data_IF_800960073753
#
_entry.id   IF_800960073753
#
_cell.length_a   1.000
_cell.length_b   1.000
_cell.length_c   1.000
_cell.angle_alpha   90.00
_cell.angle_beta   90.00
_cell.angle_gamma   90.00
#
_symmetry.space_group_name_H-M   'P 1'
#
loop_
_entity.id
_entity.type
_entity.pdbx_description
1 polymer ?
#
# COMPACT_ATOMS: atom_id res chain seq x y z
N UNK A 1 19.95 1.72 2.91
CA UNK A 1 19.25 2.21 1.89
C UNK A 1 17.95 1.65 1.81
N UNK A 2 16.56 1.83 2.10
CA UNK A 2 14.92 1.24 1.89
C UNK A 2 14.91 0.47 0.36
N UNK A 3 14.64 -0.56 -0.17
CA UNK A 3 14.31 -0.63 -0.85
C UNK A 3 12.61 -0.67 -1.53
N UNK A 4 12.30 0.30 -2.70
CA UNK A 4 11.06 1.13 -2.70
C UNK A 4 10.46 0.06 -3.50
N UNK A 5 8.82 0.00 -2.60
CA UNK A 5 7.73 -1.00 -3.22
C UNK A 5 6.54 0.24 -4.34
N UNK A 6 6.31 -0.24 -5.11
CA UNK A 6 5.41 0.08 -5.95
C UNK A 6 4.24 -0.62 -6.49
N UNK A 7 2.85 -0.23 -5.64
CA UNK A 7 1.69 -1.35 -5.19
C UNK A 7 0.84 -0.65 -6.14
N UNK A 8 0.32 -1.43 -7.16
CA UNK A 8 -1.22 -1.11 -7.88
C UNK A 8 -2.42 -1.93 -7.09
N UNK A 9 -3.29 -0.67 -6.72
CA UNK A 9 -4.66 -0.73 -6.30
C UNK A 9 -5.47 -0.68 -7.26
N UNK A 10 -6.34 -1.76 -7.89
CA UNK A 10 -6.76 -2.30 -8.87
C UNK A 10 -8.22 -1.62 -8.90
N UNK A 11 -8.18 -1.42 -7.14
CA UNK A 11 -9.85 -1.55 -6.40
C UNK A 11 -11.37 -1.71 -7.22
N UNK A 12 -12.31 -1.78 -7.33
CA UNK A 12 -12.89 -2.61 -8.11
C UNK A 12 -13.47 -2.48 -9.80
N UNK A 13 -12.21 -3.00 -10.18
CA UNK A 13 -12.15 -3.34 -11.91
C UNK A 13 -11.46 -4.51 -11.55
N UNK A 14 -11.97 -5.37 -12.81
CA UNK A 14 -11.75 -6.60 -13.15
C UNK A 14 -11.81 -7.37 -14.32
N UNK A 15 -11.74 -8.16 -14.84
CA UNK A 15 -12.41 -9.10 -15.80
C UNK A 15 -11.12 -9.92 -16.10
N UNK A 16 -11.78 -11.08 -16.89
CA UNK A 16 -10.84 -12.21 -16.88
C UNK A 16 -9.39 -11.60 -18.17
N UNK A 17 -10.35 -11.16 -19.09
CA UNK A 17 -9.81 -10.29 -20.58
C UNK A 17 -8.65 -9.46 -19.81
N UNK A 18 -9.01 -8.36 -18.86
CA UNK A 18 -8.44 -7.55 -18.26
C UNK A 18 -7.47 -7.78 -17.54
N UNK A 19 -7.39 -8.75 -17.15
CA UNK A 19 -6.26 -9.33 -16.05
C UNK A 19 -4.95 -10.07 -16.84
N UNK A 20 -5.73 -10.70 -17.76
CA UNK A 20 -4.93 -11.45 -18.58
C UNK A 20 -3.87 -10.46 -19.34
N UNK A 21 -4.69 -9.82 -20.12
CA UNK A 21 -4.23 -8.75 -20.60
C UNK A 21 -2.60 -7.47 -20.08
N UNK A 22 -3.67 -7.35 -18.84
CA UNK A 22 -2.59 -5.99 -18.08
C UNK A 22 -1.40 -7.02 -17.76
N UNK A 23 -1.30 -7.72 -17.34
CA UNK A 23 -0.84 -8.75 -16.34
C UNK A 23 1.13 -8.87 -17.81
N UNK A 24 -0.08 -9.71 -18.72
CA UNK A 24 1.02 -9.81 -19.52
C UNK A 24 1.84 -8.78 -20.10
N UNK A 25 1.40 -7.29 -20.24
CA UNK A 25 1.93 -6.09 -20.87
C UNK A 25 2.63 -5.69 -19.92
N UNK A 26 2.34 -6.02 -18.22
CA UNK A 26 3.07 -5.55 -17.38
C UNK A 26 4.40 -6.16 -17.06
N UNK A 27 4.49 -7.87 -17.21
CA UNK A 27 5.58 -8.64 -17.79
C UNK A 27 6.68 -8.24 -18.46
N UNK A 28 6.28 -8.12 -19.82
CA UNK A 28 7.07 -7.06 -20.79
C UNK A 28 7.41 -5.87 -20.53
N UNK A 29 6.85 -4.52 -19.89
CA UNK A 29 6.87 -3.46 -19.43
C UNK A 29 8.02 -3.29 -18.43
N UNK A 30 8.34 -4.46 -17.19
CA UNK A 30 9.10 -4.59 -16.34
C UNK A 30 10.16 -5.66 -16.40
N UNK A 31 10.28 -6.19 -17.27
CA UNK A 31 11.18 -7.04 -17.20
C UNK A 31 12.60 -6.42 -17.09
N UNK A 32 13.00 -5.77 -17.29
CA UNK A 32 14.15 -5.40 -16.84
C UNK A 32 14.39 -4.68 -15.22
N UNK A 33 13.35 -4.19 -14.66
CA UNK A 33 13.38 -3.63 -13.09
C UNK A 33 13.48 -4.69 -12.35
N UNK A 34 14.87 -4.32 -11.17
CA UNK A 34 15.29 -5.36 -10.45
C UNK A 34 15.48 -4.39 -9.31
N UNK A 35 15.35 -3.04 -9.09
CA UNK A 35 15.76 -1.70 -8.00
C UNK A 35 14.31 -1.07 -7.25
N UNK A 36 13.38 -2.02 -7.74
CA UNK A 36 12.13 -1.86 -7.12
C UNK A 36 11.46 -2.92 -7.22
N UNK A 37 10.34 -2.97 -5.91
CA UNK A 37 9.87 -4.37 -6.11
C UNK A 37 8.35 -3.90 -6.27
N UNK A 38 7.93 -4.66 -6.95
CA UNK A 38 6.61 -4.27 -7.52
C UNK A 38 5.20 -5.31 -7.00
N UNK A 39 4.39 -4.85 -6.70
CA UNK A 39 2.74 -5.75 -6.57
C UNK A 39 1.39 -5.03 -6.91
N UNK A 40 0.78 -5.81 -7.27
CA UNK A 40 -0.79 -5.84 -8.12
C UNK A 40 -1.50 -5.95 -7.23
N UNK A 41 -2.63 -5.31 -6.57
CA UNK A 41 -3.77 -6.01 -5.99
C UNK A 41 -4.95 -5.97 -6.62
N UNK A 42 -5.67 -7.15 -7.13
CA UNK A 42 -6.86 -7.25 -8.18
C UNK A 42 -7.60 -7.18 -7.08
N UNK A 43 -9.17 -7.43 -7.74
CA UNK A 43 -10.17 -7.50 -6.73
C UNK A 43 -9.98 -9.41 -6.58
N UNK A 44 -10.44 -10.23 -5.49
CA UNK A 44 -10.01 -10.94 -4.56
C UNK A 44 -10.63 -12.25 -5.75
N UNK A 45 -11.70 -11.96 -6.36
CA UNK A 45 -12.41 -13.00 -7.32
C UNK A 45 -11.31 -13.04 -8.43
N UNK A 46 -10.48 -12.21 -9.05
CA UNK A 46 -9.12 -12.61 -9.72
C UNK A 46 -7.91 -12.46 -9.64
N UNK A 47 -8.09 -13.12 -7.65
CA UNK A 47 -6.62 -13.00 -7.38
C UNK A 47 -5.47 -14.36 -8.35
N UNK A 48 -6.16 -15.21 -7.76
CA UNK A 48 -5.53 -16.48 -8.40
C UNK A 48 -5.46 -16.19 -9.95
N UNK A 49 -6.29 -15.75 -10.68
CA UNK A 49 -5.52 -15.77 -12.05
C UNK A 49 -4.07 -14.94 -12.36
N UNK A 50 -3.85 -13.72 -11.59
CA UNK A 50 -3.66 -13.08 -11.46
C UNK A 50 -2.19 -13.31 -11.15
N UNK A 51 -1.98 -14.11 -10.02
CA UNK A 51 -1.06 -14.99 -9.66
C UNK A 51 -0.46 -15.90 -10.66
N UNK A 52 -1.60 -16.43 -11.04
CA UNK A 52 -1.48 -17.74 -12.48
C UNK A 52 -0.47 -16.93 -13.72
N UNK A 53 -0.96 -15.71 -14.15
CA UNK A 53 -0.27 -14.80 -14.90
C UNK A 53 1.00 -14.16 -15.28
N UNK A 54 0.98 -13.98 -13.61
CA UNK A 54 2.52 -12.85 -13.21
C UNK A 54 3.03 -14.20 -12.39
N UNK A 55 3.27 -15.90 -12.94
CA UNK A 55 4.45 -16.80 -12.65
C UNK A 55 5.42 -16.67 -13.42
N UNK A 56 6.28 -16.99 -12.40
CA UNK A 56 8.08 -16.36 -13.26
C UNK A 56 8.35 -15.17 -13.43
N UNK A 57 7.96 -14.23 -13.08
CA UNK A 57 7.82 -12.93 -12.95
C UNK A 57 8.21 -12.24 -11.98
N UNK A 58 8.87 -11.31 -11.53
CA UNK A 58 8.70 -10.45 -10.33
C UNK A 58 7.90 -9.76 -9.60
N UNK A 59 6.79 -10.15 -10.28
CA UNK A 59 5.39 -9.23 -9.96
C UNK A 59 4.89 -10.05 -9.17
N UNK A 60 4.61 -9.32 -7.63
CA UNK A 60 4.29 -10.08 -6.26
C UNK A 60 2.81 -9.80 -6.57
N UNK A 61 1.71 -10.63 -5.72
CA UNK A 61 0.44 -10.82 -5.53
C UNK A 61 -0.16 -9.97 -4.24
N UNK A 62 -1.05 -8.89 -3.88
CA UNK A 62 -1.22 -8.35 -2.66
C UNK A 62 -3.08 -8.56 -3.11
N UNK A 63 -3.73 -7.96 -1.46
CA UNK A 63 -5.31 -7.95 -1.83
C UNK A 63 -5.44 -6.78 -1.58
N UNK A 64 -6.87 -6.65 -1.09
CA UNK A 64 -7.58 -5.45 -1.06
C UNK A 64 -8.30 -5.08 0.27
N UNK A 65 -8.20 -5.91 0.97
CA UNK A 65 -8.36 -6.55 2.41
C UNK A 65 -8.11 -7.95 2.87
N UNK A 66 -8.77 -8.32 4.27
CA UNK A 66 -8.67 -9.12 4.84
C UNK A 66 -9.68 -8.98 6.03
N UNK A 67 -10.36 -10.27 5.82
CA UNK A 67 -11.16 -10.42 7.73
C UNK A 67 -10.38 -11.11 8.95
N UNK A 68 -10.62 -10.51 10.27
CA UNK A 68 -10.11 -10.65 11.44
C UNK A 68 -10.15 -12.41 11.83
N UNK A 69 -11.48 -13.01 10.98
CA UNK A 69 -11.32 -14.60 11.34
C UNK A 69 -10.57 -15.36 10.58
N UNK A 70 -10.07 -16.34 10.87
CA UNK A 70 -9.13 -17.59 9.61
C UNK A 70 -10.15 -18.56 9.40
N UNK A 71 -11.48 -18.89 10.02
CA UNK A 71 -12.39 -19.78 9.23
C UNK A 71 -13.60 -19.34 10.22
N UNK A 72 -14.65 -20.17 9.21
CA UNK A 72 -16.22 -19.96 10.65
C UNK A 72 -17.14 -19.76 9.50
N UNK A 73 -18.14 -19.34 10.00
CA UNK A 73 -19.47 -18.79 9.85
C UNK A 73 -19.24 -17.46 9.55
N UNK A 74 -18.53 -16.94 8.29
CA UNK A 74 -18.25 -15.87 8.23
C UNK A 74 -18.40 -15.42 6.48
N UNK A 75 -19.65 -16.13 6.35
CA UNK A 75 -20.27 -15.30 4.81
C UNK A 75 -19.52 -14.41 3.93
N UNK A 76 -19.11 -14.67 3.01
CA UNK A 76 -18.78 -13.35 2.05
C UNK A 76 -17.13 -12.83 2.45
N UNK A 77 -16.58 -13.26 3.53
CA UNK A 77 -15.14 -12.83 3.84
C UNK A 77 -13.53 -13.65 3.28
N UNK A 78 -12.52 -13.29 3.01
CA UNK A 78 -11.83 -14.34 2.84
C UNK A 78 -10.55 -14.00 4.42
N UNK A 79 -10.29 -15.16 4.49
CA UNK A 79 -9.19 -15.13 5.63
C UNK A 79 -7.43 -15.07 4.91
N UNK A 80 -6.87 -14.43 6.33
CA UNK A 80 -5.30 -14.18 5.83
C UNK A 80 -4.94 -15.82 5.37
N UNK A 81 -5.23 -16.67 6.00
CA UNK A 81 -4.70 -18.19 5.39
C UNK A 81 -4.82 -18.41 3.94
N UNK A 82 -6.10 -17.65 3.49
CA UNK A 82 -6.60 -17.87 1.79
C UNK A 82 -5.85 -17.18 1.14
N UNK A 83 -5.53 -16.06 1.35
CA UNK A 83 -4.66 -15.26 0.90
C UNK A 83 -3.19 -15.74 0.50
N UNK A 84 -2.74 -16.29 1.62
CA UNK A 84 -1.85 -17.08 2.24
C UNK A 84 -1.28 -18.49 0.67
N UNK A 85 -2.80 -18.85 1.17
CA UNK A 85 -2.78 -20.35 0.09
C UNK A 85 -2.31 -19.65 -1.49
N UNK A 86 -3.53 -18.70 -1.77
CA UNK A 86 -2.84 -18.41 -3.41
C UNK A 86 -1.62 -17.62 -3.48
N UNK A 87 -0.75 -16.99 -2.69
CA UNK A 87 0.40 -16.50 -2.78
C UNK A 87 0.42 -14.95 -2.55
N UNK A 88 -0.87 -14.61 -2.20
CA UNK A 88 -0.57 -13.09 -2.01
C UNK A 88 0.24 -12.72 -0.53
N UNK A 89 1.24 -11.49 -0.46
CA UNK A 89 1.99 -11.36 -0.29
C UNK A 89 1.90 -10.15 0.78
N UNK A 90 1.01 -8.92 0.00
CA UNK A 90 1.13 -7.78 0.43
C UNK A 90 -0.35 -7.31 0.61
N UNK A 91 -1.17 -7.38 2.08
CA UNK A 91 -2.23 -7.13 1.71
C UNK A 91 -2.77 -5.83 2.33
N UNK A 92 -3.71 -5.09 1.85
CA UNK A 92 -3.60 -3.89 2.06
C UNK A 92 -4.92 -3.48 2.89
N UNK A 93 -4.98 -2.80 4.56
CA UNK A 93 -5.76 -2.76 5.30
C UNK A 93 -6.34 -1.17 5.80
N UNK A 94 -7.00 -1.00 6.41
CA UNK A 94 -7.54 0.49 6.63
C UNK A 94 -7.64 1.42 5.20
N UNK A 95 -7.37 1.16 3.96
CA UNK A 95 -7.98 1.88 3.36
C UNK A 95 -8.61 2.82 3.39
N UNK A 96 -8.38 4.10 3.14
CA UNK A 96 -10.28 4.97 3.13
C UNK A 96 -11.18 4.68 2.63
N UNK A 97 -11.57 4.07 1.83
CA UNK A 97 -12.78 3.48 1.32
C UNK A 97 -13.24 2.56 2.01
N UNK A 98 -12.42 2.02 2.79
CA UNK A 98 -13.29 1.07 3.61
C UNK A 98 -13.38 1.76 5.12
N UNK A 99 -12.51 2.68 5.50
CA UNK A 99 -12.79 3.37 6.54
C UNK A 99 -14.40 3.99 6.32
N UNK A 100 -14.67 4.86 5.06
CA UNK A 100 -15.69 5.27 5.02
C UNK A 100 -16.58 4.44 4.59
N UNK A 101 -16.71 3.80 4.09
CA UNK A 101 -18.14 3.01 2.60
C UNK A 101 -17.90 1.91 4.10
N UNK A 102 -17.45 1.32 4.34
CA UNK A 102 -17.72 -0.02 5.95
C UNK A 102 -17.20 0.32 7.19
N UNK A 103 -17.01 1.24 7.58
CA UNK A 103 -17.26 1.81 8.93
C UNK A 103 -15.78 0.57 9.51
N UNK A 104 -14.85 0.72 9.25
CA UNK A 104 -13.93 0.40 9.60
C UNK A 104 -12.81 1.11 9.92
N UNK A 105 -13.27 0.94 11.44
CA UNK A 105 -12.16 1.90 12.53
C UNK A 105 -10.66 1.10 12.93
N UNK A 106 -9.97 2.33 14.12
CA UNK A 106 -8.83 1.93 13.71
C UNK A 106 -8.66 -0.12 15.15
N UNK A 107 -9.42 0.05 15.83
CA UNK A 107 -9.10 -1.29 16.55
C UNK A 107 -9.39 -2.35 15.78
N UNK A 108 -10.48 -2.36 15.01
CA UNK A 108 -10.38 -3.35 13.78
C UNK A 108 -9.22 -3.66 12.90
N UNK A 109 -8.74 -2.42 12.37
CA UNK A 109 -7.42 -2.17 11.40
C UNK A 109 -6.12 -2.92 12.50
N UNK A 110 -6.38 -2.65 13.30
CA UNK A 110 -5.43 -2.69 14.40
C UNK A 110 -5.21 -4.99 14.33
N UNK A 111 -6.22 -4.99 14.48
CA UNK A 111 -6.63 -6.83 14.69
C UNK A 111 -6.55 -7.30 13.27
N UNK A 112 -6.80 -6.80 12.41
CA UNK A 112 -6.59 -7.10 10.74
C UNK A 112 -5.08 -7.18 10.46
N UNK A 113 -3.87 -6.29 11.04
CA UNK A 113 -2.72 -6.04 11.09
C UNK A 113 -1.99 -7.41 11.81
N UNK A 114 -2.61 -7.59 13.63
CA UNK A 114 -1.91 -8.73 13.97
C UNK A 114 -2.17 -10.13 13.52
N UNK A 115 -3.44 -10.62 12.38
CA UNK A 115 -3.89 -11.40 12.02
C UNK A 115 -2.83 -11.25 10.60
N UNK A 116 -2.73 -10.67 10.05
CA UNK A 116 -1.57 -11.03 8.71
C UNK A 116 -0.19 -10.94 9.17
N UNK A 117 0.29 -11.22 10.45
CA UNK A 117 1.89 -10.73 11.13
C UNK A 117 2.09 -12.17 11.12
N UNK A 118 0.56 -12.67 12.18
CA UNK A 118 0.62 -14.25 12.37
C UNK A 118 0.79 -14.98 11.10
N UNK A 119 0.11 -14.62 10.21
CA UNK A 119 0.14 -15.80 9.08
C UNK A 119 1.96 -15.51 8.47
N UNK A 120 2.33 -14.47 8.72
CA UNK A 120 3.42 -14.31 7.95
C UNK A 120 3.51 -13.58 6.29
N UNK A 121 2.53 -12.93 6.84
CA UNK A 121 1.91 -11.87 5.37
C UNK A 121 1.85 -10.51 5.68
N UNK A 122 2.64 -9.26 4.96
CA UNK A 122 2.98 -8.37 5.21
C UNK A 122 1.68 -7.01 4.67
N UNK A 123 1.31 -6.33 5.65
CA UNK A 123 -0.05 -5.38 6.07
C UNK A 123 1.00 -4.24 5.32
N UNK A 124 -0.45 -3.74 4.25
CA UNK A 124 0.02 -2.42 4.32
C UNK A 124 -0.93 -1.54 4.54
N UNK A 125 -0.65 -1.14 5.20
CA UNK A 125 -1.54 -0.18 6.62
C UNK A 125 -1.91 1.36 5.97
N UNK A 126 -2.42 2.25 5.44
CA UNK A 126 -3.16 2.37 5.03
C UNK A 126 -3.76 3.95 5.97
N UNK A 127 -3.18 5.32 5.85
CA UNK A 127 -3.39 5.76 7.29
C UNK A 127 -3.37 7.21 5.90
N UNK A 128 -4.67 8.36 7.17
CA UNK A 128 -4.10 9.42 6.26
C UNK A 128 -5.92 10.22 6.68
N UNK A 129 -5.57 12.00 6.76
CA UNK A 129 -6.20 12.62 7.19
C UNK A 129 -8.06 12.96 5.89
N UNK A 130 -8.36 13.08 6.27
CA UNK A 130 -10.02 13.83 5.74
C UNK A 130 -9.26 15.37 5.36
N UNK A 131 -10.20 15.43 4.21
CA UNK A 131 -10.28 17.13 4.02
C UNK A 131 -10.37 18.07 4.58
N UNK A 132 -11.36 18.02 5.51
CA UNK A 132 -11.39 18.64 6.97
C UNK A 132 -10.42 18.49 8.03
N UNK A 133 -10.35 17.78 7.88
CA UNK A 133 -9.06 17.30 9.57
C UNK A 133 -7.66 17.92 8.57
N UNK A 134 -7.53 17.72 7.73
CA UNK A 134 -6.25 18.74 6.69
C UNK A 134 -6.72 20.35 6.78
N UNK A 135 -7.71 20.75 6.58
CA UNK A 135 -7.85 22.57 6.68
C UNK A 135 -8.22 22.75 8.29
N UNK A 136 -8.12 21.96 9.41
CA UNK A 136 -8.56 22.09 10.66
C UNK A 136 -7.01 22.10 11.14
N UNK A 137 -5.89 21.43 10.00
CA UNK A 137 -4.36 21.66 10.77
C UNK A 137 -4.04 19.99 11.95
N UNK A 138 -5.04 19.40 11.06
CA UNK A 138 -4.54 18.13 12.56
C UNK A 138 -4.18 16.67 11.90
N UNK A 139 -3.56 17.05 10.40
CA UNK A 139 -2.54 15.84 9.63
C UNK A 139 -1.97 15.08 10.39
N UNK A 140 -1.10 15.22 10.78
CA UNK A 140 -0.08 14.84 12.22
C UNK A 140 -0.90 14.06 13.19
N UNK A 141 -2.05 14.70 14.03
CA UNK A 141 -2.71 13.67 14.92
C UNK A 141 -3.17 12.76 14.82
N UNK A 142 -3.68 12.88 13.33
CA UNK A 142 -4.82 11.63 12.61
C UNK A 142 -3.90 10.83 12.07
N UNK A 143 -2.80 10.89 11.86
CA UNK A 143 -2.01 9.78 11.44
C UNK A 143 -1.34 9.32 12.59
N UNK A 144 -0.73 10.08 13.71
CA UNK A 144 -0.77 9.47 14.57
C UNK A 144 -1.16 8.52 15.56
N UNK A 145 -2.65 9.00 15.77
CA UNK A 145 -3.23 7.84 16.30
C UNK A 145 -3.85 6.93 15.41
N UNK A 146 -3.75 7.08 14.31
CA UNK A 146 -3.54 5.38 13.26
C UNK A 146 -2.94 4.33 13.67
N UNK A 147 -1.28 5.31 13.68
CA UNK A 147 -0.28 4.12 13.55
C UNK A 147 -0.63 3.77 15.26
N UNK A 148 -0.97 4.73 16.12
CA UNK A 148 -0.84 4.18 17.29
C UNK A 148 -1.65 3.09 18.20
N UNK A 149 -2.48 2.75 17.28
CA UNK A 149 -4.14 1.82 17.60
C UNK A 149 -2.95 0.44 17.23
N UNK A 150 -1.87 0.40 16.23
CA UNK A 150 -1.26 -0.64 16.12
C UNK A 150 0.01 -0.87 17.50
N UNK A 151 1.00 0.30 17.61
CA UNK A 151 1.54 0.30 18.04
C UNK A 151 1.31 0.44 19.62
N UNK A 152 0.51 0.57 20.34
CA UNK A 152 -0.25 0.62 21.72
C UNK A 152 -0.61 -0.69 21.93
N UNK A 153 -1.26 -1.84 21.09
CA UNK A 153 -1.68 -2.97 21.13
C UNK A 153 -0.51 -4.21 21.27
N UNK A 154 0.10 -4.16 19.86
CA UNK A 154 0.99 -4.69 19.33
C UNK A 154 2.44 -4.25 19.43
N UNK A 155 3.23 -3.29 20.10
CA UNK A 155 4.23 -2.54 19.92
C UNK A 155 5.28 -2.41 18.99
N UNK A 156 6.37 -1.69 19.21
CA UNK A 156 7.22 -1.40 17.84
C UNK A 156 7.55 -2.38 16.98
N UNK A 157 7.88 -3.61 17.72
CA UNK A 157 8.29 -5.10 17.11
C UNK A 157 7.36 -5.40 15.74
N UNK A 158 6.02 -5.23 15.81
CA UNK A 158 5.48 -5.58 14.93
C UNK A 158 5.19 -4.57 13.61
N UNK A 159 5.97 -3.36 13.47
CA UNK A 159 6.28 -2.81 12.69
C UNK A 159 7.75 -3.57 11.47
N UNK A 160 7.80 -4.36 12.20
CA UNK A 160 9.30 -5.00 11.64
C UNK A 160 8.64 -5.94 10.16
N UNK A 161 9.09 -5.50 8.65
CA UNK A 161 9.07 -5.61 7.24
C UNK A 161 7.36 -4.59 6.81
N UNK A 162 7.16 -4.00 7.53
CA UNK A 162 5.60 -3.39 7.49
C UNK A 162 5.93 -2.75 6.49
N UNK A 163 4.80 -2.51 5.44
CA UNK A 163 4.46 -1.20 4.44
C UNK A 163 3.52 -0.06 5.19
N UNK A 164 3.37 1.22 4.95
CA UNK A 164 2.64 1.69 5.30
C UNK A 164 2.20 3.07 4.45
N UNK A 165 1.23 2.80 3.89
CA UNK A 165 0.69 3.87 2.42
C UNK A 165 -0.20 5.44 3.06
N UNK A 166 -0.02 6.17 2.72
CA UNK A 166 0.22 7.65 3.21
C UNK A 166 -1.35 7.98 2.49
N UNK A 167 -1.98 8.06 2.85
CA UNK A 167 -3.44 8.71 1.77
C UNK A 167 -4.13 9.69 2.42
N UNK A 168 -3.50 10.97 1.92
CA UNK A 168 -4.28 12.22 1.59
C UNK A 168 -5.72 12.62 1.55
N UNK A 169 -6.93 11.71 1.92
CA UNK A 169 -7.66 11.46 1.54
C UNK A 169 -8.46 12.27 0.39
N UNK A 170 -8.22 13.62 0.83
CA UNK A 170 -8.90 14.49 -0.49
C UNK A 170 -7.63 15.39 -1.51
N UNK A 171 -6.60 14.04 -1.59
CA UNK A 171 -6.16 13.93 -3.14
C UNK A 171 -6.16 12.90 -3.76
N UNK A 172 -7.39 11.83 -3.26
CA UNK A 172 -8.10 10.00 -3.59
C UNK A 172 -8.31 10.70 -4.97
N UNK A 173 -8.65 10.66 -6.08
CA UNK A 173 -9.56 10.86 -7.14
C UNK A 173 -9.74 11.97 -7.71
N UNK A 174 -9.60 13.18 -7.16
CA UNK A 174 -9.70 14.19 -7.02
C UNK A 174 -9.25 15.08 -8.03
N UNK A 175 -8.53 14.84 -8.29
CA UNK A 175 -7.18 15.83 -8.92
C UNK A 175 -6.55 16.82 -8.36
N UNK A 176 -6.90 16.59 -7.08
CA UNK A 176 -5.44 17.27 -6.48
C UNK A 176 -4.74 16.88 -5.78
N UNK A 177 -3.36 17.24 -5.46
CA UNK A 177 -2.54 16.03 -5.35
C UNK A 177 -1.60 16.74 -4.12
N UNK A 178 -0.96 16.09 -2.96
CA UNK A 178 0.15 16.95 -2.28
C UNK A 178 1.53 17.21 -3.23
N UNK A 179 2.02 18.56 -2.95
CA UNK A 179 3.22 18.65 -3.20
C UNK A 179 4.21 17.89 -2.83
N UNK A 180 5.05 17.72 -3.70
CA UNK A 180 6.46 16.67 -3.04
C UNK A 180 6.99 17.11 -1.75
N UNK A 181 7.12 17.75 -1.43
CA UNK A 181 7.86 18.43 -0.05
C UNK A 181 6.38 18.95 1.12
N UNK A 182 5.00 18.67 0.98
CA UNK A 182 3.71 18.03 2.23
C UNK A 182 3.98 17.33 1.92
N UNK A 183 3.84 16.39 0.92
CA UNK A 183 4.30 14.71 0.69
C UNK A 183 5.09 14.08 2.29
N UNK A 184 6.38 14.89 1.42
CA UNK A 184 7.61 14.15 2.54
C UNK A 184 7.45 14.98 3.86
N UNK A 185 6.70 15.74 3.94
CA UNK A 185 6.96 16.39 6.05
C UNK A 185 6.17 15.09 6.65
N UNK A 186 5.28 15.19 5.72
CA UNK A 186 3.87 14.07 6.52
C UNK A 186 4.92 12.59 6.44
N UNK A 187 5.58 12.37 5.64
CA UNK A 187 6.19 10.58 5.46
C UNK A 187 6.94 10.67 6.64
N UNK A 188 8.14 12.03 6.50
CA UNK A 188 8.69 12.47 7.94
C UNK A 188 8.17 12.05 9.12
N UNK A 189 7.09 12.80 9.54
CA UNK A 189 6.44 12.95 10.68
C UNK A 189 6.11 11.26 11.12
N UNK A 190 5.25 10.45 9.78
CA UNK A 190 5.29 9.03 10.10
C UNK A 190 6.20 8.32 10.80
N UNK A 191 7.49 8.58 10.02
CA UNK A 191 8.52 7.83 10.47
C UNK A 191 9.02 8.23 12.06
N UNK A 192 9.33 9.45 12.19
CA UNK A 192 9.56 10.15 13.31
C UNK A 192 8.59 9.38 14.36
N UNK A 193 7.25 9.29 14.48
CA UNK A 193 6.81 8.83 15.50
C UNK A 193 6.63 7.42 15.38
N UNK A 194 7.42 6.29 14.80
CA UNK A 194 6.95 5.08 15.06
C UNK A 194 8.86 5.01 15.53
N UNK A 195 9.76 6.31 15.22
CA UNK A 195 10.92 5.97 15.81
C UNK A 195 11.33 6.04 17.73
N UNK A 196 10.03 7.15 18.19
CA UNK A 196 10.08 7.34 19.13
C UNK A 196 9.89 6.00 20.04
N UNK A 197 9.06 4.79 19.36
CA UNK A 197 9.23 3.81 19.72
C UNK A 197 10.01 2.91 19.57
N UNK A 198 10.94 2.61 18.36
CA UNK A 198 12.63 1.72 18.22
C UNK A 198 12.53 3.00 16.33
N UNK A 199 13.73 3.45 16.58
CA UNK A 199 14.76 3.78 15.63
C UNK A 199 15.11 2.97 14.60
N UNK A 200 15.70 2.10 14.94
CA UNK A 200 15.97 1.16 14.11
C UNK A 200 14.82 0.31 13.12
N UNK A 201 13.65 -0.25 14.01
CA UNK A 201 12.41 -0.15 12.63
C UNK A 201 12.08 0.97 12.31
N UNK A 202 11.93 1.82 12.56
CA UNK A 202 11.39 3.02 11.50
C UNK A 202 12.26 3.39 10.55
N UNK A 203 13.49 3.04 10.35
CA UNK A 203 14.50 3.28 9.43
C UNK A 203 14.45 2.06 8.37
N UNK A 204 13.20 0.75 8.64
CA UNK A 204 13.42 0.00 8.18
C UNK A 204 11.95 0.33 7.22
N UNK A 205 11.12 0.60 7.90
CA UNK A 205 9.99 1.02 7.51
C UNK A 205 9.50 1.35 6.20
N UNK A 206 8.96 0.57 5.36
CA UNK A 206 8.70 1.59 3.88
C UNK A 206 6.91 1.85 3.76
N UNK A 207 7.69 3.24 3.59
CA UNK A 207 5.88 4.84 3.77
C UNK A 207 6.17 4.95 1.99
N UNK A 208 4.83 4.56 1.69
CA UNK A 208 4.32 4.78 0.68
C UNK A 208 3.70 6.24 0.07
N UNK A 209 3.51 6.69 -0.69
CA UNK A 209 2.91 7.58 -1.24
C UNK A 209 1.25 6.88 -1.41
N UNK A 210 0.18 7.29 -0.88
CA UNK A 210 -0.98 6.58 -1.57
C UNK A 210 -2.17 8.27 -2.44
N UNK A 211 -1.90 9.30 -2.36
CA UNK A 211 -2.54 10.16 -3.27
C UNK A 211 -2.19 10.20 -4.95
N UNK A 212 -2.41 10.78 -5.01
CA UNK A 212 -2.61 10.70 -6.92
C UNK A 212 -0.75 10.63 -7.21
N UNK A 213 -0.68 9.70 -7.71
CA UNK A 213 0.30 9.71 -8.56
C UNK A 213 0.47 9.01 -10.05
N UNK A 214 0.93 9.91 -10.92
CA UNK A 214 0.76 9.65 -12.69
C UNK A 214 2.21 9.45 -13.20
N UNK A 215 2.59 9.24 -14.02
CA UNK A 215 3.86 9.74 -14.84
C UNK A 215 4.42 10.64 -14.71
N UNK A 216 3.63 11.96 -14.83
CA UNK A 216 3.90 12.83 -14.90
C UNK A 216 4.69 13.47 -13.16
N UNK A 217 4.06 12.80 -11.87
CA UNK A 217 4.45 13.41 -10.86
C UNK A 217 4.94 12.86 -9.90
N UNK A 218 5.70 11.21 -10.40
CA UNK A 218 6.22 10.57 -9.45
C UNK A 218 7.84 10.61 -9.44
N UNK A 219 8.54 10.81 -10.14
CA UNK A 219 10.16 11.39 -10.33
C UNK A 219 10.06 12.15 -9.03
N UNK A 220 9.63 12.97 -9.03
CA UNK A 220 9.32 14.38 -8.15
C UNK A 220 9.48 13.47 -6.86
N UNK A 221 8.18 12.84 -6.61
CA UNK A 221 7.79 12.38 -5.19
C UNK A 221 8.88 11.29 -5.04
N UNK A 222 9.36 11.04 -5.48
CA UNK A 222 10.21 9.53 -4.94
C UNK A 222 12.07 10.40 -4.98
N UNK A 223 11.93 11.62 -5.64
CA UNK A 223 13.10 12.21 -4.85
C UNK A 223 13.73 12.43 -3.57
N UNK A 224 12.15 12.29 -3.09
CA UNK A 224 12.28 12.93 -1.17
C UNK A 224 12.96 11.73 -0.32
N UNK A 225 12.99 12.09 0.77
CA UNK A 225 13.94 11.04 1.10
C UNK A 225 13.19 9.77 1.86
N UNK A 226 11.99 10.27 2.76
CA UNK A 226 10.90 9.45 3.61
C UNK A 226 9.93 8.95 2.30
N UNK A 227 9.91 9.40 1.14
CA UNK A 227 8.71 8.37 0.30
C UNK A 227 9.62 7.08 -0.58
N UNK A 228 8.99 6.05 -0.33
CA UNK A 228 9.47 4.93 -0.24
C UNK A 228 8.63 3.88 -1.54
N UNK A 229 8.22 4.98 -2.51
CA UNK A 229 7.21 3.99 -3.33
C UNK A 229 6.06 4.73 -3.66
N UNK A 230 5.00 4.04 -4.22
CA UNK A 230 3.50 4.51 -3.91
C UNK A 230 2.79 3.11 -4.30
N UNK A 231 1.33 3.44 -3.28
CA UNK A 231 0.01 2.57 -4.02
C UNK A 231 -0.74 3.41 -4.60
N UNK A 232 -0.56 3.12 -6.11
CA UNK A 232 -1.48 3.29 -7.63
C UNK A 232 -2.98 3.35 -7.41
N UNK A 233 -3.71 3.67 -7.90
CA UNK A 233 -4.82 4.17 -7.87
C UNK A 233 -4.67 3.58 -9.50
N UNK A 234 -6.08 4.73 -9.92
CA UNK A 234 -6.37 4.63 -11.27
C UNK A 234 -4.77 4.60 -12.49
N UNK A 235 -3.73 5.11 -12.40
CA UNK A 235 -2.79 4.63 -13.32
C UNK A 235 -2.07 3.01 -13.01
N UNK A 236 -2.52 2.22 -11.87
CA UNK A 236 -2.04 0.52 -12.30
C UNK A 236 -3.04 0.03 -13.05
N UNK A 237 -4.29 0.52 -13.53
CA UNK A 237 -4.68 0.09 -14.40
C UNK A 237 -4.16 -0.23 -16.35
N UNK A 238 -3.08 0.79 -15.97
CA UNK A 238 -2.41 1.13 -17.43
C UNK A 238 -0.85 0.67 -17.10
N UNK A 239 -0.13 -0.55 -18.06
CA UNK A 239 0.89 -0.64 -18.13
C UNK A 239 2.03 -0.24 -18.39
N UNK A 240 1.68 1.23 -19.40
CA UNK A 240 2.27 1.45 -19.80
C UNK A 240 2.74 2.81 -18.51
N UNK A 241 1.76 3.25 -17.95
CA UNK A 241 1.66 4.50 -16.93
C UNK A 241 2.39 3.58 -15.75
N UNK A 242 1.66 2.74 -14.94
CA UNK A 242 2.44 2.10 -14.19
C UNK A 242 4.09 1.40 -14.34
N UNK A 243 4.46 1.43 -14.86
CA UNK A 243 5.79 0.93 -15.76
C UNK A 243 6.47 2.31 -15.53
N UNK A 244 6.55 3.21 -15.90
CA UNK A 244 6.63 4.96 -15.93
C UNK A 244 7.13 4.98 -14.09
N UNK A 245 5.85 5.16 -13.66
CA UNK A 245 5.95 4.92 -11.88
C UNK A 245 7.25 3.46 -11.35
N UNK A 246 6.86 2.77 -11.86
CA UNK A 246 7.98 1.81 -10.83
C UNK A 246 9.49 2.26 -11.42
N UNK A 247 9.36 2.49 -12.97
CA UNK A 247 11.15 2.57 -13.09
C UNK A 247 11.63 4.58 -12.60
N UNK A 248 10.53 5.29 -12.73
CA UNK A 248 10.77 6.32 -11.85
C UNK A 248 11.40 6.21 -10.12
N UNK A 249 10.60 5.13 -9.67
CA UNK A 249 10.82 4.43 -8.29
C UNK A 249 12.32 3.96 -8.03
N UNK A 250 12.79 3.28 -9.40
CA UNK A 250 13.85 2.53 -9.59
C UNK A 250 14.96 3.13 -9.86
N UNK A 251 14.92 3.91 -10.26
CA UNK A 251 16.06 5.82 -10.76
C UNK A 251 16.30 6.32 -9.35
N UNK A 252 15.08 6.62 -8.60
CA UNK A 252 15.50 7.77 -7.89
C UNK A 252 16.00 7.30 -6.32
N UNK A 253 16.00 5.84 -6.15
CA UNK A 253 16.60 5.13 -5.31
C UNK A 253 17.51 4.31 -5.35
N UNK A 254 18.00 4.41 -6.74
CA UNK A 254 19.64 4.36 -6.96
C UNK A 254 20.21 4.87 -5.94
N UNK A 255 21.02 4.11 -5.32
CA UNK A 255 21.99 5.10 -4.43
C UNK A 255 23.64 4.49 -5.11
#
# INVERSE_FOLDING_TARGET
MRHPLVMGNWKLNGSRHMVNELVANLRTELAGVSGCAVAIAPPEMYLDLAKRAAEGSHIHLGAQNVDVNLSGAFTGETSAEMLKDIGAQYIIIGHSERRTYHKEFDELIAKKFAVLKEQGLTPVLCIGETEAENEAGKTEEVCARQIDAVLKTQGAAAFEGVVIAYEPVWAIGTGKSATPAQAQAVHKFIRDHIAKADAKIAEQVIIQYGGSVNAGNAAELFTQPDIDGALVGGASLKADAFAVIVKAAEAAKKA
#
